data_IF_043569248216
#
_entry.id   IF_043569248216
#
_cell.length_a   1.000
_cell.length_b   1.000
_cell.length_c   1.000
_cell.angle_alpha   90.00
_cell.angle_beta   90.00
_cell.angle_gamma   90.00
#
_symmetry.space_group_name_H-M   'P 1'
#
loop_
_entity.id
_entity.type
_entity.pdbx_description
1 polymer ?
#
# COMPACT_ATOMS: atom_id res chain seq x y z
N UNK A 1 -13.53 4.70 -3.02
CA UNK A 1 -12.45 4.29 -1.97
C UNK A 1 -12.38 5.43 -1.26
N UNK A 2 -12.50 5.65 0.15
CA UNK A 2 -12.15 6.37 0.76
C UNK A 2 -10.80 6.00 1.50
N UNK A 3 -10.36 7.19 1.65
CA UNK A 3 -8.90 6.93 2.37
C UNK A 3 -8.88 7.95 3.68
N UNK A 4 -8.55 7.50 4.54
CA UNK A 4 -8.68 8.84 5.82
C UNK A 4 -7.32 9.67 5.39
N UNK A 5 -7.11 10.62 4.27
CA UNK A 5 -6.23 11.34 4.70
C UNK A 5 -5.99 12.77 5.18
N UNK A 6 -6.82 13.20 5.90
CA UNK A 6 -6.68 14.23 6.98
C UNK A 6 -5.02 14.42 7.37
N UNK A 7 -4.80 13.08 7.76
CA UNK A 7 -3.47 12.84 8.36
C UNK A 7 -2.42 12.96 7.98
N UNK A 8 -2.37 12.66 6.52
CA UNK A 8 -1.32 12.47 5.44
C UNK A 8 -1.34 13.62 4.46
N UNK A 9 -0.15 14.20 4.43
CA UNK A 9 0.13 14.95 2.97
C UNK A 9 0.02 14.51 1.72
N UNK A 10 -0.03 15.60 0.79
CA UNK A 10 -0.53 15.16 -0.14
C UNK A 10 0.05 14.07 -1.44
N UNK A 11 1.27 14.13 -1.01
CA UNK A 11 2.53 13.43 -1.51
C UNK A 11 2.27 11.87 -0.67
N UNK A 12 2.25 11.45 0.98
CA UNK A 12 1.72 10.82 1.37
C UNK A 12 0.69 9.64 0.54
N UNK A 13 -0.47 10.63 0.71
CA UNK A 13 -1.60 10.09 -0.10
C UNK A 13 -1.68 9.77 -1.50
N UNK A 14 -0.93 10.51 -2.36
CA UNK A 14 -0.62 9.81 -3.82
C UNK A 14 0.15 8.63 -3.93
N UNK A 15 1.28 8.62 -2.80
CA UNK A 15 2.08 7.49 -2.41
C UNK A 15 0.99 6.22 -2.13
N UNK A 16 0.03 6.38 -1.70
CA UNK A 16 -0.83 4.93 -0.95
C UNK A 16 -1.18 4.48 -2.12
N UNK A 17 -2.07 5.74 -3.32
CA UNK A 17 -2.73 5.16 -3.97
C UNK A 17 -2.05 4.55 -5.14
N UNK A 18 -0.94 5.24 -5.50
CA UNK A 18 -0.09 4.25 -6.24
C UNK A 18 0.50 3.03 -5.88
N UNK A 19 0.66 2.75 -4.72
CA UNK A 19 0.82 1.47 -4.04
C UNK A 19 -0.15 0.50 -4.26
N UNK A 20 -1.38 1.34 -4.03
CA UNK A 20 -3.06 0.35 -3.75
C UNK A 20 -2.78 0.09 -5.31
N UNK A 21 -2.77 0.80 -6.29
CA UNK A 21 -2.70 0.25 -7.47
C UNK A 21 -2.23 -0.63 -8.39
N UNK A 22 -0.64 -0.11 -8.53
CA UNK A 22 0.19 -1.18 -8.81
C UNK A 22 0.70 -2.84 -8.21
N UNK A 23 0.08 -2.77 -6.44
CA UNK A 23 0.47 -4.11 -6.38
C UNK A 23 -1.13 -4.76 -6.74
N UNK A 24 -2.26 -3.65 -6.64
CA UNK A 24 -3.19 -4.28 -7.47
C UNK A 24 -3.36 -4.97 -8.66
N UNK A 25 -2.73 -4.27 -9.60
CA UNK A 25 -2.27 -4.62 -11.16
C UNK A 25 -1.40 -6.26 -11.13
N UNK A 26 -0.35 -5.87 -10.12
CA UNK A 26 0.43 -7.42 -10.25
C UNK A 26 0.01 -8.53 -9.68
N UNK A 27 -1.59 -8.44 -8.74
CA UNK A 27 -2.30 -8.99 -9.00
C UNK A 27 -3.16 -9.72 -9.67
N UNK A 28 -3.65 -8.77 -10.23
CA UNK A 28 -4.46 -8.92 -11.28
C UNK A 28 -5.70 -9.37 -10.01
N UNK A 29 -5.95 -8.09 -9.46
CA UNK A 29 -7.17 -7.72 -8.35
C UNK A 29 -7.61 -6.54 -8.50
N UNK A 30 -8.79 -5.97 -7.91
CA UNK A 30 -9.30 -5.17 -7.71
C UNK A 30 -8.87 -4.30 -6.90
N UNK A 31 -8.45 -2.90 -7.31
CA UNK A 31 -7.97 -2.09 -5.93
C UNK A 31 -7.94 -2.12 -4.90
N UNK A 32 -9.57 -1.99 -4.59
CA UNK A 32 -10.15 -2.15 -3.36
C UNK A 32 -10.20 -3.31 -2.58
N UNK A 33 -9.74 -4.09 -3.03
CA UNK A 33 -9.18 -5.36 -2.72
C UNK A 33 -8.26 -5.31 -1.62
N UNK A 34 -7.24 -4.78 -2.58
CA UNK A 34 -6.14 -4.25 -1.87
C UNK A 34 -6.00 -3.52 -0.93
N UNK A 35 -6.67 -1.95 -1.00
CA UNK A 35 -7.21 -0.80 -0.34
C UNK A 35 -7.35 -2.30 1.52
N UNK A 36 -8.31 -3.16 1.35
CA UNK A 36 -9.20 -3.68 2.24
C UNK A 36 -7.97 -4.37 3.29
N UNK A 37 -7.52 -5.25 2.10
CA UNK A 37 -5.95 -6.09 2.49
C UNK A 37 -4.64 -4.77 3.76
N UNK A 38 -4.90 -3.84 3.28
CA UNK A 38 -3.82 -2.63 3.52
C UNK A 38 -4.15 -2.25 4.53
N UNK A 39 -5.86 -2.10 5.25
CA UNK A 39 -6.37 -1.08 6.04
C UNK A 39 -7.29 -1.83 7.05
N UNK A 40 -8.08 -2.77 6.33
CA UNK A 40 -8.91 -3.62 7.17
C UNK A 40 -8.42 -4.65 7.67
N UNK A 41 -7.89 -5.79 7.06
CA UNK A 41 -7.30 -6.56 7.25
C UNK A 41 -5.78 -6.33 7.99
N UNK A 42 -5.15 -5.54 7.94
CA UNK A 42 -3.50 -5.18 8.67
C UNK A 42 -3.60 -3.63 8.83
N UNK A 43 -3.00 -3.36 9.44
CA UNK A 43 -2.23 -1.97 9.45
C UNK A 43 -1.05 -1.43 8.59
N UNK A 44 -0.48 -2.12 7.42
CA UNK A 44 0.23 -1.94 6.48
C UNK A 44 0.64 -0.69 6.09
N UNK A 45 -0.88 -0.32 5.83
CA UNK A 45 -0.63 1.13 4.84
C UNK A 45 -0.59 2.54 6.29
N UNK A 46 -0.96 2.20 7.65
CA UNK A 46 -0.48 3.35 8.12
C UNK A 46 0.36 3.30 9.07
N UNK A 47 0.84 1.79 9.02
CA UNK A 47 2.36 1.63 9.61
C UNK A 47 3.42 1.50 9.19
N UNK A 48 3.21 0.98 7.86
CA UNK A 48 4.48 0.14 6.86
C UNK A 48 4.55 1.70 6.02
N UNK A 49 3.29 1.37 4.94
CA UNK A 49 3.60 1.98 4.26
C UNK A 49 4.11 3.83 4.02
N UNK A 50 2.55 4.39 4.79
CA UNK A 50 2.97 5.89 5.06
C UNK A 50 4.32 6.39 5.95
N UNK A 51 4.52 5.18 6.72
CA UNK A 51 5.95 6.02 7.75
C UNK A 51 7.05 6.04 6.77
N UNK A 52 7.06 4.82 5.83
CA UNK A 52 8.29 4.64 5.18
C UNK A 52 8.14 5.29 3.82
N UNK A 53 7.77 6.51 3.27
CA UNK A 53 7.16 6.65 1.84
C UNK A 53 8.52 7.08 2.25
N UNK A 54 9.33 8.04 2.97
CA UNK A 54 10.91 8.63 2.10
C UNK A 54 11.56 7.79 2.02
N UNK A 55 12.01 6.68 2.02
CA UNK A 55 12.79 5.87 1.80
C UNK A 55 12.31 4.93 0.33
N UNK A 56 10.85 4.35 0.84
CA UNK A 56 10.04 3.59 -0.03
C UNK A 56 9.97 4.55 -1.95
N UNK A 57 9.78 5.83 -1.65
CA UNK A 57 9.68 6.62 -3.00
C UNK A 57 10.40 6.78 -4.05
N UNK A 58 11.85 6.73 -3.20
CA UNK A 58 13.08 6.89 -3.81
C UNK A 58 13.33 5.42 -4.59
N UNK A 59 12.60 3.95 -4.59
CA UNK A 59 12.61 3.01 -5.28
C UNK A 59 12.51 2.66 -6.45
N UNK A 60 12.08 1.32 -7.25
CA UNK A 60 11.70 1.09 -8.37
C UNK A 60 10.16 1.19 -8.63
N UNK A 61 9.38 1.05 -9.33
CA UNK A 61 7.91 0.32 -8.70
C UNK A 61 8.19 -1.10 -8.35
N UNK A 62 9.12 -1.74 -9.04
CA UNK A 62 8.89 -3.34 -8.61
C UNK A 62 9.56 -3.79 -7.80
N UNK A 63 10.30 -2.96 -7.17
CA UNK A 63 11.01 -3.11 -5.62
C UNK A 63 9.88 -3.05 -4.58
N UNK A 64 8.84 -1.73 -4.53
CA UNK A 64 7.63 -0.96 -3.97
C UNK A 64 6.62 -2.37 -3.91
N UNK A 65 6.55 -2.63 -4.75
CA UNK A 65 5.23 -3.28 -5.16
C UNK A 65 6.03 -4.97 -4.54
N UNK A 66 7.34 -5.77 -4.45
CA UNK A 66 7.22 -7.09 -4.19
C UNK A 66 7.91 -6.65 -2.63
N UNK A 67 8.19 -5.52 -2.75
CA UNK A 67 8.42 -5.39 -0.95
C UNK A 67 6.72 -5.19 -0.29
N UNK A 68 5.56 -4.33 -0.89
CA UNK A 68 4.38 -4.42 0.12
C UNK A 68 4.05 -5.94 0.19
N UNK A 69 4.28 -6.69 -1.02
CA UNK A 69 3.55 -8.22 -1.22
C UNK A 69 4.09 -8.78 0.06
N UNK A 70 5.08 -8.63 0.04
CA UNK A 70 6.49 -9.85 0.99
C UNK A 70 5.33 -9.19 2.44
N UNK A 71 5.25 -8.24 2.71
CA UNK A 71 5.05 -7.25 4.20
C UNK A 71 3.77 -8.01 4.35
N UNK A 72 2.43 -8.08 3.03
CA UNK A 72 1.41 -8.52 2.93
C UNK A 72 1.29 -9.98 3.87
N UNK A 73 2.29 -10.78 3.14
CA UNK A 73 2.69 -12.50 3.26
C UNK A 73 2.89 -12.40 4.97
N UNK A 74 3.86 -11.79 5.45
CA UNK A 74 3.70 -11.60 6.55
C UNK A 74 2.61 -11.72 7.35
N UNK A 75 1.71 -10.94 7.15
CA UNK A 75 0.78 -10.44 8.04
C UNK A 75 -0.48 -11.22 7.86
N UNK A 76 -0.20 -12.77 7.19
CA UNK A 76 -1.12 -12.97 6.32
C UNK A 76 -2.37 -12.55 6.18
N UNK A 77 -2.34 -11.69 5.09
CA UNK A 77 -3.45 -11.03 4.56
C UNK A 77 -4.32 -11.80 3.29
N UNK A 78 -5.30 -12.00 3.52
CA UNK A 78 -6.07 -12.79 2.65
C UNK A 78 -6.56 -11.98 1.70
N UNK A 79 -6.63 -12.15 0.28
CA UNK A 79 -7.24 -11.32 -0.75
C UNK A 79 -8.20 -12.41 -1.23
#
# INVERSE_FOLDING_TARGET
MEIEYEKWNDRELEFAIFCIENVAARLNVDSRKIYDALTEQSDILKEYIVPEYAVLHTQSKEYIVDDIIDVMKEKVVNL
#
